data_IF_580267891355
#
_entry.id   IF_580267891355
#
_cell.length_a   1.000
_cell.length_b   1.000
_cell.length_c   1.000
_cell.angle_alpha   90.00
_cell.angle_beta   90.00
_cell.angle_gamma   90.00
#
_symmetry.space_group_name_H-M   'P 1'
#
loop_
_entity.id
_entity.type
_entity.pdbx_description
1 polymer ?
#
# COMPACT_ATOMS: atom_id res chain seq x y z
N UNK A 1 -9.23 16.77 6.27
CA UNK A 1 -8.23 16.68 7.65
C UNK A 1 -6.70 16.57 6.69
N UNK A 2 -5.67 16.78 7.35
CA UNK A 2 -4.07 16.64 7.07
C UNK A 2 -3.52 15.58 7.59
N UNK A 3 -2.37 15.18 6.93
CA UNK A 3 -1.86 14.01 7.95
C UNK A 3 -0.96 14.62 9.11
N UNK A 4 -0.95 13.76 9.65
CA UNK A 4 0.09 14.40 11.34
C UNK A 4 1.83 13.42 10.54
N UNK A 5 2.35 14.05 9.67
CA UNK A 5 3.83 13.24 8.99
C UNK A 5 5.23 12.94 10.29
N UNK A 6 4.24 13.49 11.65
CA UNK A 6 5.57 13.34 12.58
C UNK A 6 5.65 12.09 13.11
N UNK A 7 7.08 11.77 13.13
CA UNK A 7 7.73 10.48 13.84
C UNK A 7 7.40 10.33 15.33
N UNK A 8 6.38 9.69 15.49
CA UNK A 8 6.05 9.26 16.78
C UNK A 8 6.70 8.33 17.47
N UNK A 9 6.81 8.87 18.96
CA UNK A 9 7.83 7.82 19.81
C UNK A 9 7.33 6.65 19.90
N UNK A 10 8.29 5.43 20.43
CA UNK A 10 7.64 4.31 20.61
C UNK A 10 6.45 4.21 21.98
N UNK A 11 5.59 3.55 21.13
CA UNK A 11 4.55 3.36 22.55
C UNK A 11 4.53 2.04 22.63
N UNK A 12 3.76 1.76 23.44
CA UNK A 12 2.87 0.32 23.62
C UNK A 12 1.29 0.31 23.71
N UNK A 13 0.92 -0.94 23.22
CA UNK A 13 -0.56 -1.11 23.44
C UNK A 13 -0.84 -2.74 23.93
N UNK A 14 -2.01 -2.87 24.67
CA UNK A 14 -2.23 -4.13 24.73
C UNK A 14 -2.81 -4.86 23.79
N UNK A 15 -2.24 -6.40 23.70
CA UNK A 15 -2.37 -7.24 22.73
C UNK A 15 -3.69 -7.80 21.85
N UNK A 16 -4.53 -7.24 23.51
CA UNK A 16 -6.47 -7.62 23.04
C UNK A 16 -6.67 -6.26 22.41
N UNK A 17 -8.04 -6.57 22.14
CA UNK A 17 -8.89 -5.91 21.47
C UNK A 17 -8.30 -4.56 20.16
N UNK A 18 -7.21 -5.25 19.85
CA UNK A 18 -6.49 -4.27 18.78
C UNK A 18 -7.06 -5.01 17.37
N UNK A 19 -6.85 -4.32 16.03
CA UNK A 19 -6.95 -4.43 14.56
C UNK A 19 -5.79 -4.87 14.26
N UNK A 20 -4.84 -5.98 14.91
CA UNK A 20 -3.91 -6.25 14.88
C UNK A 20 -2.93 -7.35 13.59
N UNK A 21 -2.34 -7.13 13.02
CA UNK A 21 -1.97 -8.41 11.87
C UNK A 21 -0.30 -8.38 12.00
N UNK A 22 -0.21 -9.67 11.27
CA UNK A 22 1.24 -10.03 10.78
C UNK A 22 1.31 -10.25 8.83
N UNK A 23 0.40 -10.74 8.54
CA UNK A 23 0.51 -11.33 7.29
C UNK A 23 -0.83 -11.21 6.58
N UNK A 24 -0.96 -10.59 5.54
CA UNK A 24 -1.85 -10.53 4.11
C UNK A 24 -2.77 -11.46 4.37
N UNK A 25 -2.48 -12.62 4.72
CA UNK A 25 -4.18 -13.36 4.59
C UNK A 25 -4.68 -13.66 6.30
N UNK A 26 -4.50 -12.85 7.41
CA UNK A 26 -5.12 -13.16 8.63
C UNK A 26 -5.93 -12.35 9.04
N UNK A 27 -6.86 -11.81 9.38
CA UNK A 27 -7.72 -10.97 10.03
C UNK A 27 -6.95 -9.42 9.86
N UNK A 28 -7.51 -8.78 9.29
CA UNK A 28 -7.03 -6.80 9.05
C UNK A 28 -5.67 -7.38 8.43
N UNK A 29 -5.19 -8.48 7.68
CA UNK A 29 -4.49 -8.31 6.85
C UNK A 29 -4.66 -7.60 5.55
N UNK A 30 -5.92 -7.09 5.10
CA UNK A 30 -6.20 -5.93 3.94
C UNK A 30 -5.19 -4.91 4.44
N UNK A 31 -5.33 -4.78 5.82
CA UNK A 31 -4.08 -3.14 5.60
C UNK A 31 -2.41 -3.43 5.44
N UNK A 32 -2.26 -4.43 4.99
CA UNK A 32 -0.88 -4.55 5.30
C UNK A 32 -0.56 -3.51 3.66
N UNK A 33 0.51 -2.62 3.71
CA UNK A 33 1.57 -2.33 2.13
C UNK A 33 1.63 -3.46 1.36
N UNK A 34 1.86 -4.71 2.06
CA UNK A 34 2.35 -6.22 0.93
C UNK A 34 0.66 -6.81 0.42
N UNK A 35 -0.47 -6.29 0.89
CA UNK A 35 -1.35 -6.44 0.17
C UNK A 35 -1.61 -5.98 -1.17
N UNK A 36 -2.03 -6.94 -2.00
CA UNK A 36 -2.02 -6.85 -3.55
C UNK A 36 -3.42 -6.88 -3.78
N UNK A 37 -4.76 -6.59 -3.02
CA UNK A 37 -5.92 -7.30 -3.49
C UNK A 37 -6.65 -5.94 -3.95
N UNK A 38 -5.61 -4.53 -3.64
CA UNK A 38 -5.90 -3.40 -3.69
C UNK A 38 -5.26 -2.64 -4.85
N UNK A 39 -5.26 -3.10 -6.01
CA UNK A 39 -4.75 -2.21 -7.03
C UNK A 39 -5.01 -1.04 -7.45
N UNK A 40 -4.35 -0.21 -8.26
CA UNK A 40 -5.11 1.35 -8.18
C UNK A 40 -4.47 1.94 -9.95
N UNK A 41 -5.28 3.14 -10.28
CA UNK A 41 -4.36 3.70 -10.75
C UNK A 41 -3.70 5.02 -10.11
N UNK A 42 -2.95 5.78 -10.48
CA UNK A 42 -1.81 6.82 -10.06
C UNK A 42 -1.10 7.46 -11.15
N UNK A 43 -1.30 8.84 -11.48
CA UNK A 43 -0.09 9.48 -12.05
C UNK A 43 0.07 8.42 -13.75
N UNK A 44 -1.17 8.37 -14.13
CA UNK A 44 -1.77 7.97 -15.34
C UNK A 44 -1.08 5.81 -15.39
N UNK A 45 -0.09 5.55 -14.20
CA UNK A 45 0.27 4.31 -14.35
C UNK A 45 -0.57 3.01 -12.84
N UNK A 46 -0.28 2.02 -13.81
CA UNK A 46 -1.09 0.69 -12.98
C UNK A 46 -0.46 0.51 -12.01
N UNK A 47 -1.11 0.75 -10.65
CA UNK A 47 -0.24 -0.15 -9.57
C UNK A 47 -0.60 -1.46 -8.73
N UNK A 48 -0.19 -2.50 -8.72
CA UNK A 48 -0.73 -3.72 -8.50
C UNK A 48 -0.55 -3.35 -6.68
N UNK A 49 -0.12 -2.72 -5.92
CA UNK A 49 -0.38 -2.60 -4.41
C UNK A 49 0.66 -1.48 -4.31
N UNK A 50 0.66 -1.14 -2.76
CA UNK A 50 0.96 0.41 -2.46
C UNK A 50 2.65 -0.02 -2.27
N UNK A 51 2.92 -1.16 -2.00
CA UNK A 51 4.88 -1.46 -1.71
C UNK A 51 5.41 -1.27 -3.23
N UNK A 52 4.79 -1.57 -3.96
CA UNK A 52 5.55 -1.35 -5.21
C UNK A 52 5.36 0.43 -5.70
N UNK A 53 4.48 1.19 -5.55
CA UNK A 53 4.66 2.49 -5.43
C UNK A 53 5.76 3.05 -4.32
N UNK A 54 5.74 2.61 -3.07
CA UNK A 54 6.31 2.65 -2.36
C UNK A 54 7.64 3.42 -2.51
N UNK A 55 8.62 1.33 -3.16
CA UNK A 55 9.52 1.52 -2.99
C UNK A 55 10.05 2.27 -4.56
N UNK A 56 9.47 1.97 -5.74
CA UNK A 56 9.73 3.19 -6.81
C UNK A 56 10.07 4.86 -6.77
N UNK A 57 8.92 5.13 -5.52
CA UNK A 57 9.46 6.63 -5.12
C UNK A 57 10.75 6.59 -3.95
N UNK A 58 11.17 5.61 -4.04
CA UNK A 58 13.04 5.71 -3.50
C UNK A 58 14.39 5.75 -4.61
N UNK A 59 13.41 6.24 -6.04
CA UNK A 59 14.44 6.12 -6.85
C UNK A 59 13.68 6.93 -8.30
N UNK A 60 13.88 8.41 -8.00
CA UNK A 60 13.02 9.15 -8.50
C UNK A 60 14.15 9.88 -9.98
N UNK A 61 15.50 9.50 -9.78
CA UNK A 61 16.27 9.83 -11.24
C UNK A 61 17.23 7.95 -11.96
N UNK A 62 15.79 6.86 -11.87
CA UNK A 62 16.05 5.62 -12.00
C UNK A 62 14.57 5.55 -12.87
N UNK A 63 14.35 5.76 -14.01
CA UNK A 63 13.06 5.74 -14.37
C UNK A 63 12.67 4.14 -14.85
N UNK A 64 13.43 3.63 -15.49
CA UNK A 64 13.45 2.48 -15.91
C UNK A 64 13.84 0.94 -14.64
N UNK A 65 14.06 1.24 -13.70
CA UNK A 65 14.14 1.05 -12.24
C UNK A 65 12.93 1.03 -11.65
N UNK A 66 12.29 2.15 -11.60
CA UNK A 66 10.79 2.46 -10.89
C UNK A 66 9.79 1.26 -12.33
N UNK A 67 10.13 1.06 -13.10
CA UNK A 67 9.12 0.53 -14.55
C UNK A 67 9.58 -1.57 -13.86
N UNK A 68 10.62 -1.38 -13.39
CA UNK A 68 11.25 -3.17 -12.85
C UNK A 68 10.30 -3.35 -12.05
N UNK A 69 10.13 -2.43 -10.97
CA UNK A 69 9.52 -2.44 -9.82
C UNK A 69 7.92 -2.13 -9.43
N UNK A 70 7.50 -1.83 -10.48
CA UNK A 70 5.83 -1.67 -10.77
C UNK A 70 5.95 -3.04 -11.73
N UNK A 71 6.45 -3.06 -12.54
CA UNK A 71 6.27 -4.44 -13.48
C UNK A 71 6.13 -6.01 -12.74
N UNK A 72 7.18 -5.78 -11.32
CA UNK A 72 7.20 -7.18 -10.78
C UNK A 72 5.90 -7.84 -10.29
N UNK A 73 5.75 -9.16 -10.38
CA UNK A 73 4.43 -10.24 -10.35
C UNK A 73 3.85 -10.14 -8.85
N UNK A 74 4.59 -9.19 -7.63
CA UNK A 74 4.26 -10.05 -6.54
C UNK A 74 4.89 -8.91 -5.11
N UNK A 75 4.45 -7.84 -4.45
CA UNK A 75 4.76 -7.15 -3.57
C UNK A 75 6.21 -7.28 -2.79
N UNK A 76 6.40 -8.65 -2.87
CA UNK A 76 7.60 -8.95 -2.64
C UNK A 76 9.13 -9.49 -3.49
N UNK A 77 8.44 -9.37 -4.84
CA UNK A 77 8.85 -9.51 -6.05
C UNK A 77 9.36 -8.00 -6.11
N UNK A 78 8.50 -6.43 -5.78
CA UNK A 78 9.03 -5.39 -6.51
C UNK A 78 9.73 -4.78 -4.96
N UNK A 79 9.44 -5.09 -3.80
CA UNK A 79 10.51 -4.88 -2.96
C UNK A 79 11.94 -5.60 -2.51
N UNK A 80 12.04 -6.78 -3.93
CA UNK A 80 13.43 -7.40 -4.18
C UNK A 80 13.84 -6.26 -4.78
N UNK A 81 13.26 -6.46 -6.17
CA UNK A 81 13.83 -5.50 -7.16
C UNK A 81 14.38 -3.85 -6.60
N UNK A 82 13.90 -3.79 -5.85
CA UNK A 82 14.10 -2.24 -5.37
C UNK A 82 14.88 -2.40 -4.11
N UNK A 83 15.89 -3.56 -4.21
CA UNK A 83 16.88 -3.74 -2.97
C UNK A 83 17.99 -4.37 -3.57
N UNK A 84 18.26 -4.35 -4.74
CA UNK A 84 18.84 -4.84 -5.78
C UNK A 84 19.41 -3.57 -6.03
N UNK A 85 19.26 -1.92 -5.93
CA UNK A 85 19.51 -0.59 -6.14
C UNK A 85 19.47 -0.13 -5.07
N UNK A 86 19.29 -0.67 -3.45
CA UNK A 86 18.91 0.04 -2.35
C UNK A 86 20.09 1.24 -2.13
N UNK A 87 21.36 1.08 -2.21
CA UNK A 87 22.42 2.26 -2.72
C UNK A 87 21.87 3.24 -2.90
N UNK A 88 21.61 2.94 -4.09
CA UNK A 88 21.25 4.48 -5.12
C UNK A 88 19.70 5.03 -4.63
N UNK A 89 19.31 4.80 -3.34
CA UNK A 89 18.23 5.22 -2.72
C UNK A 89 18.35 6.90 -2.95
N UNK A 90 17.25 7.86 -3.21
CA UNK A 90 17.14 9.09 -2.79
C UNK A 90 18.08 9.41 -1.71
N UNK A 91 19.17 10.71 -1.38
CA UNK A 91 19.29 10.52 -0.11
C UNK A 91 18.81 11.17 0.89
N UNK A 92 17.67 11.72 0.82
CA UNK A 92 16.61 12.41 1.68
C UNK A 92 15.19 11.63 1.65
N UNK A 93 15.59 9.97 1.58
CA UNK A 93 14.64 9.01 1.76
C UNK A 93 14.06 9.01 3.61
N UNK A 94 14.74 8.90 4.26
CA UNK A 94 14.69 9.13 5.73
C UNK A 94 13.66 10.53 6.14
N UNK A 95 13.08 11.37 5.81
CA UNK A 95 13.12 12.66 5.60
C UNK A 95 11.49 12.73 5.07
N UNK A 96 11.45 11.82 3.58
CA UNK A 96 10.57 11.82 2.84
C UNK A 96 9.75 10.01 3.45
N UNK A 97 10.19 9.30 3.78
CA UNK A 97 9.72 7.92 3.57
C UNK A 97 7.90 7.80 3.97
N UNK A 98 7.89 8.99 5.17
CA UNK A 98 6.79 8.88 5.82
C UNK A 98 5.36 9.66 4.93
N UNK A 99 5.76 10.63 4.41
CA UNK A 99 5.32 11.27 3.28
C UNK A 99 4.66 10.40 2.30
N UNK A 100 6.05 9.20 1.92
CA UNK A 100 5.64 8.55 0.38
C UNK A 100 4.25 7.03 1.31
N UNK A 101 4.83 6.78 2.24
CA UNK A 101 3.66 5.69 2.87
C UNK A 101 2.23 6.60 3.16
N UNK A 102 2.15 7.81 3.53
CA UNK A 102 0.77 8.75 3.51
C UNK A 102 0.83 8.55 2.06
N UNK A 103 1.02 8.98 1.21
CA UNK A 103 0.70 8.89 -0.07
C UNK A 103 0.53 7.85 -0.69
N UNK A 104 0.90 6.86 -1.17
CA UNK A 104 0.31 5.14 -1.65
C UNK A 104 -0.91 5.19 -0.58
N UNK A 105 -0.81 5.02 0.94
CA UNK A 105 -2.60 4.99 1.61
C UNK A 105 -3.19 5.39 1.15
N UNK A 106 -3.13 7.05 0.73
CA UNK A 106 -4.46 7.58 0.10
C UNK A 106 -4.79 7.23 -0.85
N UNK A 107 -3.64 6.69 -2.10
CA UNK A 107 -4.27 6.16 -3.50
C UNK A 107 -4.99 4.64 -3.18
N UNK A 108 -4.59 4.13 -2.31
CA UNK A 108 -4.69 2.78 -2.07
C UNK A 108 -6.32 2.91 -1.72
N UNK A 109 -7.05 3.59 -0.67
CA UNK A 109 -8.15 4.47 -0.48
C UNK A 109 -9.57 4.77 -1.77
N UNK A 110 -8.68 4.77 -2.31
CA UNK A 110 -9.29 4.60 -3.82
C UNK A 110 -9.49 3.53 -4.61
N UNK A 111 -8.99 2.30 -4.51
CA UNK A 111 -9.54 1.02 -4.91
C UNK A 111 -10.49 0.47 -4.44
N UNK A 112 -11.18 -0.55 -5.02
CA UNK A 112 -12.17 -1.20 -4.85
C UNK A 112 -12.02 -1.16 -3.38
N UNK A 113 -13.29 -1.37 -2.80
CA UNK A 113 -14.16 -2.24 -1.14
C UNK A 113 -13.03 -1.55 -0.36
N UNK A 114 -11.85 -0.81 -0.45
CA UNK A 114 -10.78 -0.50 0.63
C UNK A 114 -11.11 0.30 2.34
N UNK A 115 -11.99 1.19 1.32
CA UNK A 115 -12.22 2.43 2.36
C UNK A 115 -13.24 1.95 3.16
N UNK A 116 -14.57 0.56 2.65
CA UNK A 116 -15.33 0.12 3.90
C UNK A 116 -14.88 -0.70 4.62
N UNK A 117 -13.31 -1.87 4.25
CA UNK A 117 -12.41 -2.58 5.13
C UNK A 117 -11.60 -1.54 6.19
N UNK A 118 -11.04 -0.56 5.74
CA UNK A 118 -10.66 0.69 7.00
C UNK A 118 -11.60 0.76 7.93
N UNK A 119 -12.71 0.98 7.38
CA UNK A 119 -13.82 1.66 8.00
C UNK A 119 -14.68 0.38 9.51
N UNK A 120 -14.39 -0.83 9.04
CA UNK A 120 -14.42 -2.15 9.63
C UNK A 120 -13.70 -2.12 11.02
N UNK A 121 -12.61 -1.36 11.17
CA UNK A 121 -11.28 -1.46 11.96
C UNK A 121 -12.55 -0.46 13.26
N UNK A 122 -13.34 0.07 13.45
CA UNK A 122 -14.23 0.75 13.83
C UNK A 122 -13.10 1.88 14.77
N UNK A 123 -12.92 1.90 15.93
CA UNK A 123 -12.17 2.49 17.30
C UNK A 123 -11.12 1.65 17.77
N UNK A 124 -10.67 0.61 17.10
CA UNK A 124 -9.59 -0.33 17.40
C UNK A 124 -8.33 0.27 16.48
N UNK A 125 -7.21 0.41 18.00
CA UNK A 125 -6.07 0.84 17.08
C UNK A 125 -5.92 -0.02 15.77
N UNK A 126 -4.86 -0.25 15.27
CA UNK A 126 -4.98 -0.83 13.79
C UNK A 126 -3.03 -1.40 13.80
N UNK A 127 -2.64 -2.24 14.39
CA UNK A 127 -0.83 -2.81 14.23
C UNK A 127 -0.74 -3.54 13.74
N UNK A 128 0.74 -3.21 12.67
CA UNK A 128 1.01 -4.20 12.33
C UNK A 128 2.47 -4.27 13.25
N UNK A 129 2.27 -5.84 13.33
CA UNK A 129 2.89 -6.67 13.84
C UNK A 129 4.06 -7.01 13.12
N UNK A 130 5.32 -6.42 13.65
CA UNK A 130 6.52 -6.93 13.10
C UNK A 130 7.60 -7.44 14.15
N UNK A 131 8.37 -8.98 13.57
CA UNK A 131 9.51 -9.37 14.75
C UNK A 131 10.93 -8.23 14.23
N UNK A 132 10.76 -7.45 13.15
CA UNK A 132 11.95 -7.37 12.72
C UNK A 132 12.00 -4.99 12.10
N UNK A 133 11.00 -4.77 12.52
CA UNK A 133 10.90 -3.31 11.88
C UNK A 133 9.75 -2.85 13.43
N UNK A 134 10.43 -2.14 13.89
CA UNK A 134 9.57 -1.38 15.58
C UNK A 134 9.37 0.15 14.36
N UNK A 135 9.37 0.22 13.38
CA UNK A 135 8.94 1.77 12.93
C UNK A 135 8.29 1.64 12.34
N UNK A 136 7.87 0.47 11.81
CA UNK A 136 6.27 0.93 10.57
C UNK A 136 5.58 0.16 11.66
N UNK A 137 6.17 -1.22 11.89
CA UNK A 137 4.88 -2.08 13.29
C UNK A 137 5.33 -1.80 14.34
N UNK A 138 5.12 -3.25 15.27
CA UNK A 138 5.20 -3.17 16.65
C UNK A 138 5.84 -4.66 16.96
N UNK A 139 6.37 -4.95 18.01
CA UNK A 139 7.08 -5.89 18.34
C UNK A 139 6.58 -6.55 19.48
N UNK A 140 5.52 -8.10 19.77
CA UNK A 140 5.26 -8.57 20.48
C UNK A 140 6.01 -8.57 21.54
N UNK A 141 5.69 -7.88 22.84
CA UNK A 141 6.50 -8.66 24.73
C UNK A 141 5.46 -8.42 25.04
N UNK A 142 5.52 -9.53 26.28
CA UNK A 142 4.88 -10.06 27.22
C UNK A 142 3.18 -9.18 27.27
N UNK A 143 2.44 -9.96 26.33
CA UNK A 143 1.06 -9.48 26.22
C UNK A 143 0.90 -8.07 25.44
N UNK A 144 1.87 -7.53 25.12
CA UNK A 144 1.86 -5.73 24.35
C UNK A 144 2.41 -6.54 22.71
N UNK A 145 1.98 -5.29 22.33
CA UNK A 145 2.63 -4.72 21.11
C UNK A 145 3.68 -3.51 21.78
N UNK A 146 4.79 -3.18 21.30
CA UNK A 146 5.97 -2.68 20.95
C UNK A 146 6.49 -2.02 20.41
N UNK A 147 6.80 -0.63 19.99
CA UNK A 147 7.07 -0.22 18.31
C UNK A 147 6.00 1.46 18.28
N UNK A 148 7.02 2.00 17.14
CA UNK A 148 6.20 3.11 17.08
C UNK A 148 4.84 3.14 15.98
N UNK A 149 5.04 1.78 15.26
CA UNK A 149 3.80 1.68 14.24
C UNK A 149 3.45 2.52 13.16
N UNK A 150 4.15 3.43 12.97
CA UNK A 150 3.53 3.80 12.06
C UNK A 150 2.73 4.12 10.83
N UNK A 151 2.94 2.60 10.37
CA UNK A 151 2.19 2.28 9.43
C UNK A 151 0.99 2.41 9.81
N UNK A 152 0.31 2.15 11.42
CA UNK A 152 -0.86 1.78 11.43
C UNK A 152 -1.45 2.98 12.29
N UNK A 153 -0.59 4.31 12.64
CA UNK A 153 -1.07 5.25 13.13
C UNK A 153 -1.70 5.92 11.61
N UNK A 154 -0.96 6.20 10.61
CA UNK A 154 -1.13 6.76 9.57
C UNK A 154 -2.64 5.82 9.05
N UNK A 155 -2.72 4.05 9.01
CA UNK A 155 -3.75 4.09 8.44
C UNK A 155 -5.17 4.98 9.81
N UNK A 156 -4.73 4.63 10.52
CA UNK A 156 -5.53 5.13 11.69
C UNK A 156 -6.26 6.75 11.54
N UNK A 157 -5.18 7.90 10.93
CA UNK A 157 -5.20 9.16 10.46
C UNK A 157 -6.15 8.86 8.98
N UNK A 158 -5.90 7.98 8.57
CA UNK A 158 -6.95 8.03 6.87
C UNK A 158 -7.89 7.56 7.22
N UNK A 159 -8.43 7.02 8.57
CA UNK A 159 -9.84 6.19 8.36
C UNK A 159 -10.45 7.42 8.81
N UNK A 160 -9.91 8.38 9.55
CA UNK A 160 -10.00 9.79 10.68
C UNK A 160 -10.71 10.58 9.33
N UNK A 161 -9.98 10.56 8.05
CA UNK A 161 -10.53 11.42 7.02
C UNK A 161 -9.18 12.23 6.65
N UNK A 162 -7.94 11.75 7.31
CA UNK A 162 -6.29 12.46 6.52
C UNK A 162 -6.35 12.34 5.04
N UNK A 163 -6.03 13.08 4.17
CA UNK A 163 -5.24 12.94 2.75
C UNK A 163 -4.18 13.51 2.46
N UNK A 164 -3.38 13.19 1.85
CA UNK A 164 -2.48 13.58 1.23
C UNK A 164 -2.26 13.23 -0.41
N UNK A 165 -2.49 14.67 -1.51
CA UNK A 165 -2.64 13.99 -2.87
C UNK A 165 -1.26 14.89 -3.51
N UNK A 166 -0.35 15.59 -2.91
CA UNK A 166 1.16 15.44 -3.51
C UNK A 166 1.90 14.25 -2.98
N UNK A 167 2.88 14.28 -4.04
CA UNK A 167 4.13 13.29 -3.57
C UNK A 167 4.37 14.13 -2.73
N UNK A 168 5.75 13.30 -2.32
CA UNK A 168 6.57 13.64 -1.34
C UNK A 168 7.85 14.50 -2.55
N UNK A 169 7.99 15.90 -2.24
CA UNK A 169 8.92 16.70 -3.03
C UNK A 169 10.11 15.82 -3.81
N UNK A 170 10.60 16.33 -5.06
CA UNK A 170 11.49 15.90 -5.74
C UNK A 170 10.96 14.26 -6.32
N UNK A 171 9.98 13.90 -6.03
CA UNK A 171 9.43 12.26 -6.37
C UNK A 171 9.09 12.65 -8.26
N UNK A 172 9.36 11.43 -9.05
CA UNK A 172 8.60 11.65 -10.48
C UNK A 172 8.80 10.63 -10.62
N UNK A 173 7.60 9.79 -11.04
CA UNK A 173 7.38 8.57 -11.97
C UNK A 173 7.51 8.83 -13.50
N UNK A 174 8.25 7.37 -14.45
CA UNK A 174 7.90 8.34 -16.00
C UNK A 174 6.27 8.13 -15.99
N UNK A 175 6.10 8.62 -17.64
CA UNK A 175 5.30 9.30 -18.75
C UNK A 175 4.61 7.55 -18.68
N UNK A 176 3.21 7.18 -18.49
CA UNK A 176 2.46 6.64 -18.79
C UNK A 176 2.88 6.25 -20.48
N UNK A 177 3.49 4.78 -20.62
CA UNK A 177 3.36 4.87 -22.32
C UNK A 177 1.76 4.62 -22.86
N UNK A 178 1.74 5.47 -23.88
CA UNK A 178 0.39 5.39 -24.38
C UNK A 178 -0.05 3.99 -25.11
N UNK A 179 -0.58 3.32 -24.43
CA UNK A 179 -1.10 2.42 -25.15
C UNK A 179 -2.51 2.88 -25.57
N UNK A 180 -2.09 2.07 -27.68
CA UNK A 180 -3.15 2.43 -28.46
C UNK A 180 -4.67 1.85 -28.01
N UNK A 181 -6.01 2.82 -28.15
CA UNK A 181 -6.77 2.25 -27.89
C UNK A 181 -7.67 1.18 -28.34
N UNK A 182 -6.46 0.51 -28.87
CA UNK A 182 -7.65 -1.44 -29.54
C UNK A 182 -7.21 -1.88 -28.27
N UNK A 183 -6.90 -2.11 -26.76
CA UNK A 183 -6.75 -3.02 -26.09
C UNK A 183 -7.76 -3.20 -24.81
N UNK A 184 -8.25 -1.99 -25.10
CA UNK A 184 -9.19 -1.37 -24.12
C UNK A 184 -10.94 -1.78 -23.41
N UNK A 185 -10.78 -3.19 -24.84
CA UNK A 185 -12.10 -4.03 -25.21
C UNK A 185 -11.86 -4.98 -25.18
N UNK A 186 -11.20 -5.98 -24.02
CA UNK A 186 -11.64 -7.38 -23.72
C UNK A 186 -11.45 -7.54 -22.20
N UNK A 187 -12.50 -6.95 -21.67
CA UNK A 187 -12.52 -7.10 -19.97
C UNK A 187 -14.08 -7.03 -19.18
N UNK A 188 -14.83 -7.07 -20.57
CA UNK A 188 -16.32 -7.60 -19.97
C UNK A 188 -17.27 -8.28 -21.04
N UNK A 189 -17.89 -9.37 -20.84
CA UNK A 189 -18.70 -10.37 -21.40
C UNK A 189 -18.58 -11.59 -21.61
N UNK A 190 -18.75 -12.15 -20.40
CA UNK A 190 -19.62 -13.59 -20.35
C UNK A 190 -20.08 -13.95 -19.46
N UNK A 191 -21.58 -13.37 -20.19
CA UNK A 191 -22.57 -13.92 -19.59
C UNK A 191 -22.73 -14.76 -20.46
N UNK A 192 -23.17 -16.22 -19.78
CA UNK A 192 -23.60 -17.34 -20.13
C UNK A 192 -24.92 -17.39 -20.66
N UNK A 193 -25.45 -18.13 -21.30
CA UNK A 193 -26.56 -18.24 -22.48
C UNK A 193 -27.01 -19.56 -22.42
N UNK A 194 -28.38 -19.71 -21.38
CA UNK A 194 -28.61 -20.92 -21.49
C UNK A 194 -29.08 -21.68 -22.54
N UNK A 195 -28.49 -22.50 -23.80
CA UNK A 195 -29.08 -23.44 -24.95
C UNK A 195 -30.06 -24.24 -24.39
N UNK A 196 -31.42 -23.41 -24.14
CA UNK A 196 -32.84 -24.33 -24.52
C UNK A 196 -32.87 -24.88 -26.24
N UNK A 197 -32.83 -26.01 -26.46
CA UNK A 197 -33.64 -26.31 -27.58
C UNK A 197 -34.33 -27.63 -27.34
N UNK A 198 -35.39 -28.08 -27.60
CA UNK A 198 -36.76 -28.88 -27.73
C UNK A 198 -36.27 -29.75 -28.75
N UNK A 199 -36.79 -30.79 -28.77
CA UNK A 199 -36.69 -32.01 -29.57
C UNK A 199 -37.46 -31.83 -31.02
N UNK A 200 -36.82 -32.56 -32.22
CA UNK A 200 -37.65 -33.64 -32.90
C UNK A 200 -37.15 -34.82 -32.47
#
# INVERSE_FOLDING_TARGET
MEFDLTIQPIRSWDAEGQAAFCKVAEEYGEHSNMNRHYPYDDRGLHWRGTEAQYQAMRFPHLPDHQEAIRNAPFMMGAKKVAYERKSETRPDWQEVKVHAMAYVLTRKLGAHDYAERLAATGTRDIIEISMRDAFWGAQPRNGKYVGRNMLGILLMQLRAGARILELPPGTFFPEAPIRPLEDAQLGFGGLDQPTRRFAR
#
